data_IF_033869856043
#
_entry.id   IF_033869856043
#
_cell.length_a   1.000
_cell.length_b   1.000
_cell.length_c   1.000
_cell.angle_alpha   90.00
_cell.angle_beta   90.00
_cell.angle_gamma   90.00
#
_symmetry.space_group_name_H-M   'P 1'
#
loop_
_entity.id
_entity.type
_entity.pdbx_description
1 polymer ?
#
# COMPACT_ATOMS: atom_id res chain seq x y z
N UNK A 1 17.47 20.41 24.86
CA UNK A 1 18.03 19.52 26.01
C UNK A 1 18.87 19.58 27.20
N UNK A 2 18.35 19.04 28.01
CA UNK A 2 18.95 18.88 29.15
C UNK A 2 20.03 19.26 29.65
N UNK A 3 20.51 20.04 30.75
CA UNK A 3 21.87 19.73 30.96
C UNK A 3 22.41 18.60 31.97
N UNK A 4 24.36 19.08 31.03
CA UNK A 4 24.57 17.61 31.83
C UNK A 4 25.01 16.88 30.60
N UNK A 5 25.08 17.10 29.78
CA UNK A 5 25.43 16.39 27.85
C UNK A 5 26.63 17.03 27.77
N UNK A 6 27.85 16.11 28.35
CA UNK A 6 29.28 16.29 27.80
C UNK A 6 30.23 15.47 27.57
N UNK A 7 31.26 15.57 26.64
CA UNK A 7 32.22 14.45 26.23
C UNK A 7 32.49 13.18 27.28
N UNK A 8 32.41 12.45 26.64
CA UNK A 8 32.61 11.16 27.75
C UNK A 8 31.24 10.13 28.01
N UNK A 9 29.78 11.04 27.76
CA UNK A 9 28.58 10.18 28.24
C UNK A 9 28.69 9.23 26.88
N UNK A 10 28.04 8.36 27.22
CA UNK A 10 27.68 7.34 26.75
C UNK A 10 26.31 6.12 26.52
N UNK A 11 26.33 5.32 25.60
CA UNK A 11 24.95 4.43 25.47
C UNK A 11 25.53 3.51 24.62
N UNK A 12 24.56 2.33 25.22
CA UNK A 12 24.87 1.07 24.93
C UNK A 12 23.52 0.20 24.72
N UNK A 13 23.43 -0.47 23.09
CA UNK A 13 22.43 -1.09 22.50
C UNK A 13 22.87 -2.64 22.21
N UNK A 14 21.90 -3.32 22.63
CA UNK A 14 23.26 -4.98 22.63
C UNK A 14 21.55 -5.57 21.43
N UNK A 15 21.93 -6.70 20.77
CA UNK A 15 21.40 -7.45 19.76
C UNK A 15 21.66 -8.71 19.61
N UNK A 16 21.00 -9.83 19.19
CA UNK A 16 21.07 -10.71 19.29
C UNK A 16 20.77 -11.31 16.95
N UNK A 17 22.38 -11.79 16.73
CA UNK A 17 22.08 -11.50 15.32
C UNK A 17 21.55 -13.01 14.95
N UNK A 18 20.15 -12.47 14.01
CA UNK A 18 19.67 -13.18 13.43
C UNK A 18 19.48 -13.42 11.71
N UNK A 19 19.14 -14.28 10.97
CA UNK A 19 19.15 -14.41 9.28
C UNK A 19 18.71 -13.14 8.61
N UNK A 20 18.03 -12.23 9.13
CA UNK A 20 17.83 -11.55 8.20
C UNK A 20 19.05 -10.44 8.49
N UNK A 21 20.14 -10.34 9.36
CA UNK A 21 20.79 -9.39 9.70
C UNK A 21 22.21 -9.94 9.14
N UNK A 22 22.21 -10.40 8.53
CA UNK A 22 24.00 -11.22 7.97
C UNK A 22 23.63 -11.21 6.36
N UNK A 23 25.08 -11.34 5.65
CA UNK A 23 25.02 -11.51 4.46
C UNK A 23 26.21 -12.95 4.35
N UNK A 24 25.96 -13.62 2.99
CA UNK A 24 26.45 -15.40 2.91
C UNK A 24 27.65 -14.57 2.09
N UNK A 25 29.18 -14.71 2.55
CA UNK A 25 30.00 -14.34 1.44
C UNK A 25 30.53 -15.50 0.66
N UNK A 26 30.44 -15.12 -0.50
CA UNK A 26 31.15 -16.41 -2.02
C UNK A 26 29.70 -17.11 -1.82
N UNK A 27 28.82 -17.58 -1.20
CA UNK A 27 27.71 -18.54 -1.12
C UNK A 27 27.79 -20.01 0.03
N UNK A 28 28.98 -19.46 0.78
CA UNK A 28 29.31 -20.90 1.78
C UNK A 28 28.16 -20.46 2.91
N UNK A 29 27.43 -21.13 3.43
CA UNK A 29 26.80 -20.66 4.55
C UNK A 29 27.45 -20.93 5.62
N UNK A 30 29.08 -21.27 5.97
CA UNK A 30 29.74 -20.73 7.03
C UNK A 30 30.21 -19.98 7.28
N UNK A 31 30.10 -18.72 5.75
CA UNK A 31 30.91 -17.55 6.04
C UNK A 31 29.47 -16.28 5.79
N UNK A 32 29.14 -16.58 6.64
CA UNK A 32 27.61 -15.52 6.86
C UNK A 32 28.26 -14.62 8.15
N UNK A 33 28.24 -13.70 7.65
CA UNK A 33 28.71 -12.32 8.29
C UNK A 33 27.85 -11.53 8.73
N UNK A 34 27.44 -10.50 9.82
CA UNK A 34 26.94 -9.75 10.47
C UNK A 34 27.22 -8.06 9.11
N UNK A 35 26.35 -7.63 8.89
CA UNK A 35 26.24 -6.98 7.37
C UNK A 35 26.96 -5.41 8.12
N UNK A 36 27.44 -5.30 6.71
CA UNK A 36 27.59 -3.89 6.75
C UNK A 36 26.27 -2.57 7.02
N UNK A 37 25.19 -2.43 6.29
CA UNK A 37 24.21 -1.77 6.53
C UNK A 37 23.70 -2.05 8.31
N UNK A 38 23.52 -3.34 8.82
CA UNK A 38 22.98 -3.17 9.90
C UNK A 38 24.32 -3.04 11.04
N UNK A 39 25.20 -3.02 10.65
CA UNK A 39 26.49 -2.56 12.00
C UNK A 39 26.02 -1.10 12.05
N UNK A 40 26.06 -0.22 10.99
CA UNK A 40 25.58 1.21 10.76
C UNK A 40 24.17 1.55 11.64
N UNK A 41 23.06 0.62 11.57
CA UNK A 41 22.04 0.77 12.24
C UNK A 41 22.23 0.84 13.85
N UNK A 42 23.08 -0.11 14.34
CA UNK A 42 23.15 -0.46 15.63
C UNK A 42 24.28 0.36 16.36
N UNK A 43 25.14 1.26 15.68
CA UNK A 43 25.98 2.35 16.01
C UNK A 43 25.03 3.60 16.48
N UNK A 44 23.97 3.69 15.06
CA UNK A 44 22.82 4.74 15.09
C UNK A 44 22.49 4.96 16.16
N UNK A 45 21.51 3.57 16.37
CA UNK A 45 21.00 3.34 17.81
C UNK A 45 21.28 3.47 18.93
N UNK A 46 22.58 2.87 18.90
CA UNK A 46 23.60 3.07 20.37
C UNK A 46 23.60 4.69 20.75
N UNK A 47 23.79 5.87 19.60
CA UNK A 47 23.75 6.64 19.99
C UNK A 47 22.79 7.74 19.89
N UNK A 48 21.60 7.03 19.67
CA UNK A 48 20.22 7.95 19.78
C UNK A 48 20.13 7.45 21.70
N UNK A 49 20.11 5.83 22.01
CA UNK A 49 20.41 6.03 23.66
C UNK A 49 20.98 6.60 23.78
N UNK A 50 22.11 6.75 23.76
CA UNK A 50 22.97 7.79 24.40
C UNK A 50 22.51 8.75 24.97
N UNK A 51 21.69 9.44 24.41
CA UNK A 51 21.31 11.00 23.84
C UNK A 51 19.64 10.94 24.59
N UNK A 52 18.96 10.12 24.73
CA UNK A 52 17.64 10.00 25.10
C UNK A 52 17.40 10.67 26.78
N UNK A 53 18.41 10.27 27.50
CA UNK A 53 18.39 10.77 28.90
C UNK A 53 18.34 12.54 29.15
N UNK A 54 19.04 12.83 27.83
CA UNK A 54 19.08 14.55 27.87
C UNK A 54 18.21 14.87 26.59
N UNK A 55 16.96 14.53 26.16
CA UNK A 55 16.29 14.86 24.89
C UNK A 55 15.21 15.91 26.37
N UNK A 56 14.67 17.27 26.21
CA UNK A 56 13.85 17.42 26.42
C UNK A 56 12.16 17.03 26.03
N UNK A 57 10.80 17.02 26.72
CA UNK A 57 9.81 16.73 26.33
C UNK A 57 9.69 17.80 24.76
N UNK A 58 9.24 16.68 23.57
CA UNK A 58 9.03 17.22 22.20
C UNK A 58 10.11 17.20 21.97
N UNK A 59 11.63 16.59 22.20
CA UNK A 59 12.90 16.70 21.42
C UNK A 59 13.52 15.26 20.74
N UNK A 60 13.70 15.33 19.35
CA UNK A 60 14.05 13.64 19.11
C UNK A 60 15.52 14.00 18.98
N UNK A 61 16.26 12.87 17.92
CA UNK A 61 17.49 12.93 17.53
C UNK A 61 17.69 12.31 16.37
N UNK A 62 18.08 13.11 15.03
CA UNK A 62 17.95 12.31 14.10
C UNK A 62 19.26 12.49 13.47
N UNK A 63 19.97 11.04 12.77
CA UNK A 63 21.43 10.96 11.76
C UNK A 63 21.20 12.02 10.90
N UNK A 64 22.88 12.93 11.13
CA UNK A 64 23.35 13.97 9.94
C UNK A 64 24.26 13.48 9.13
N UNK A 65 25.33 12.65 9.60
CA UNK A 65 26.46 12.47 9.35
C UNK A 65 26.90 10.83 9.73
N UNK A 66 27.48 9.62 9.01
CA UNK A 66 27.39 8.84 10.00
C UNK A 66 28.95 8.35 9.00
N UNK A 67 29.92 7.80 9.37
CA UNK A 67 31.31 7.46 8.99
C UNK A 67 32.08 5.85 9.76
N UNK A 68 31.89 4.94 8.65
CA UNK A 68 32.06 3.58 9.74
C UNK A 68 32.88 2.78 8.73
N UNK A 69 33.90 2.29 9.56
CA UNK A 69 34.80 1.61 9.26
C UNK A 69 34.42 0.18 9.48
N UNK A 70 34.00 -0.92 9.01
CA UNK A 70 34.13 -2.53 8.88
C UNK A 70 35.28 -3.31 9.26
N UNK A 71 35.91 -3.24 10.22
CA UNK A 71 36.92 -4.23 10.55
C UNK A 71 37.15 -5.68 11.30
N UNK A 72 35.62 -6.34 11.10
CA UNK A 72 35.44 -7.90 11.66
C UNK A 72 34.13 -7.70 11.52
N UNK A 73 33.75 -9.37 11.41
CA UNK A 73 32.39 -9.49 11.49
C UNK A 73 31.32 -10.51 12.56
N UNK A 74 30.50 -10.99 12.80
CA UNK A 74 30.38 -11.58 13.84
C UNK A 74 29.28 -12.66 13.38
N UNK A 75 28.98 -14.01 13.69
CA UNK A 75 28.81 -15.47 13.16
C UNK A 75 27.41 -14.92 13.28
N UNK A 76 26.16 -15.81 12.87
CA UNK A 76 24.54 -16.02 13.07
C UNK A 76 24.55 -16.78 14.88
N UNK A 77 23.67 -16.09 15.74
CA UNK A 77 23.59 -16.10 16.76
C UNK A 77 24.43 -15.88 17.76
N UNK A 78 25.47 -15.03 16.95
CA UNK A 78 25.97 -13.81 18.10
C UNK A 78 25.47 -12.81 18.63
N UNK A 79 25.75 -12.53 20.07
CA UNK A 79 25.48 -11.31 20.85
C UNK A 79 26.64 -10.27 20.18
N UNK A 80 25.80 -9.07 19.63
CA UNK A 80 26.91 -7.90 18.98
C UNK A 80 26.05 -6.64 19.72
N UNK A 81 26.88 -5.72 20.72
CA UNK A 81 26.42 -4.69 20.66
C UNK A 81 27.41 -3.15 20.63
N UNK A 82 26.33 -2.65 20.34
CA UNK A 82 27.09 -0.98 19.65
C UNK A 82 27.40 -0.50 20.90
N UNK A 83 28.14 0.45 21.24
CA UNK A 83 28.50 1.75 21.70
C UNK A 83 29.12 3.03 21.37
N UNK A 84 28.67 3.80 21.94
CA UNK A 84 28.47 5.26 21.16
C UNK A 84 28.72 6.48 22.32
N UNK A 85 29.92 7.03 22.65
CA UNK A 85 30.48 7.94 23.32
C UNK A 85 30.42 9.09 22.68
N UNK A 86 30.56 10.49 23.05
CA UNK A 86 30.23 11.67 22.98
C UNK A 86 31.83 12.32 23.19
N UNK A 87 31.92 12.72 21.69
CA UNK A 87 33.50 13.05 21.54
C UNK A 87 32.90 14.46 21.38
N UNK A 88 32.17 14.90 20.60
CA UNK A 88 32.28 16.83 21.08
C UNK A 88 30.08 17.10 20.92
N UNK A 89 30.24 18.36 21.70
CA UNK A 89 28.72 18.77 21.79
C UNK A 89 28.70 20.34 21.36
N UNK A 90 27.99 20.54 19.77
CA UNK A 90 28.27 21.94 19.12
C UNK A 90 26.85 22.32 19.27
N UNK A 91 26.21 22.80 20.31
CA UNK A 91 25.02 23.53 20.48
C UNK A 91 23.58 22.22 20.11
N UNK A 92 23.45 22.08 19.32
CA UNK A 92 22.04 20.64 19.00
C UNK A 92 22.65 19.86 18.10
N UNK A 93 24.30 19.80 17.34
CA UNK A 93 24.80 18.75 16.94
C UNK A 93 25.62 17.92 18.07
N UNK A 94 25.50 16.55 18.08
CA UNK A 94 26.50 15.88 18.40
C UNK A 94 27.25 14.85 18.17
N UNK A 95 28.13 14.72 18.33
CA UNK A 95 29.51 14.11 17.37
C UNK A 95 29.56 12.61 18.67
N UNK A 96 29.56 11.09 17.79
CA UNK A 96 29.85 10.62 18.66
C UNK A 96 30.93 9.10 17.68
N UNK A 97 31.66 9.29 18.56
CA UNK A 97 32.93 7.89 18.27
C UNK A 97 32.09 6.59 18.91
N UNK A 98 32.01 5.75 18.31
CA UNK A 98 31.09 4.62 17.72
C UNK A 98 31.77 3.43 17.88
N UNK A 99 31.40 2.58 18.52
CA UNK A 99 31.85 1.26 18.06
C UNK A 99 31.35 -0.34 18.17
N UNK A 100 31.31 -0.84 17.54
CA UNK A 100 31.07 -2.40 17.34
C UNK A 100 31.36 -3.70 17.66
N UNK A 101 31.12 -4.66 18.55
CA UNK A 101 31.78 -5.13 19.10
C UNK A 101 30.77 -6.90 19.05
N UNK A 102 31.76 -7.67 18.91
CA UNK A 102 31.13 -9.28 19.13
C UNK A 102 31.83 -10.00 20.18
N UNK A 103 31.02 -9.99 21.63
CA UNK A 103 31.81 -10.60 22.44
C UNK A 103 32.72 -9.24 22.85
N UNK A 104 34.60 -9.27 22.99
CA UNK A 104 35.41 -8.64 23.22
C UNK A 104 35.92 -7.87 21.75
N UNK A 105 35.60 -8.73 20.86
CA UNK A 105 35.94 -8.15 19.37
C UNK A 105 35.43 -7.25 19.05
N UNK A 106 36.34 -6.28 18.61
CA UNK A 106 35.80 -4.96 17.53
C UNK A 106 35.82 -5.32 16.29
N UNK A 107 34.18 -5.15 16.02
CA UNK A 107 34.24 -5.42 14.51
C UNK A 107 33.75 -4.33 14.01
N UNK A 108 33.21 -3.48 14.16
CA UNK A 108 33.26 -2.01 13.42
C UNK A 108 33.86 -1.03 14.72
N UNK A 109 34.00 0.40 13.90
CA UNK A 109 34.21 1.43 13.98
C UNK A 109 34.08 2.68 13.48
N UNK A 110 33.94 4.05 14.31
CA UNK A 110 33.72 5.49 13.36
C UNK A 110 33.06 6.43 14.17
N UNK A 111 32.60 7.31 13.27
CA UNK A 111 32.41 8.57 13.90
C UNK A 111 30.66 8.75 13.15
N UNK A 112 29.73 9.36 14.08
CA UNK A 112 28.07 9.30 13.71
C UNK A 112 27.99 10.75 14.21
N UNK A 113 27.11 11.57 13.57
CA UNK A 113 26.87 12.92 13.83
C UNK A 113 25.42 12.82 14.48
N UNK A 114 24.61 13.48 15.46
CA UNK A 114 23.42 13.74 15.63
C UNK A 114 22.50 14.78 15.68
N UNK A 115 21.60 15.41 14.84
CA UNK A 115 21.25 16.55 15.60
C UNK A 115 20.30 16.24 16.04
N UNK A 116 19.88 17.38 17.55
CA UNK A 116 18.81 17.38 18.01
C UNK A 116 17.53 18.51 17.66
N UNK A 117 16.28 18.09 17.34
CA UNK A 117 15.38 18.37 16.40
C UNK A 117 14.28 18.79 17.48
N UNK A 118 13.34 19.66 16.95
CA UNK A 118 12.16 19.53 17.61
C UNK A 118 10.52 18.83 16.64
N UNK A 119 10.37 18.16 17.19
CA UNK A 119 9.47 16.95 16.68
C UNK A 119 8.30 17.99 16.04
N UNK A 120 7.77 18.90 16.77
CA UNK A 120 6.49 19.20 16.24
C UNK A 120 7.01 20.48 14.88
N UNK A 121 8.17 21.24 14.98
CA UNK A 121 8.93 21.70 13.97
C UNK A 121 9.10 20.63 12.59
N UNK A 122 9.30 19.51 12.89
CA UNK A 122 9.44 18.81 11.43
C UNK A 122 8.45 18.08 11.16
N UNK A 123 7.51 18.26 11.85
CA UNK A 123 6.07 17.97 11.57
C UNK A 123 5.47 19.08 10.47
N UNK A 124 5.85 20.71 11.20
CA UNK A 124 5.21 21.47 10.80
C UNK A 124 6.21 21.80 8.77
N UNK A 125 7.09 21.31 9.49
CA UNK A 125 7.76 21.85 7.56
C UNK A 125 7.39 20.18 6.61
N UNK A 126 7.09 19.06 7.29
CA UNK A 126 6.87 18.46 6.34
C UNK A 126 5.39 18.89 5.87
N UNK A 127 4.61 19.03 6.62
CA UNK A 127 3.40 19.56 6.10
C UNK A 127 3.21 20.77 5.40
N UNK A 128 4.32 22.04 5.31
CA UNK A 128 4.35 22.92 4.11
C UNK A 128 4.86 22.24 3.08
N UNK A 129 6.61 21.65 2.94
CA UNK A 129 6.62 20.64 2.17
C UNK A 129 5.19 19.88 1.43
N UNK A 130 4.00 19.48 1.66
CA UNK A 130 3.29 18.68 1.28
C UNK A 130 1.79 19.56 0.66
N UNK A 131 2.35 20.74 0.88
CA UNK A 131 1.15 21.42 0.48
C UNK A 131 1.13 21.33 -1.21
N UNK A 132 1.18 19.96 -1.78
CA UNK A 132 -0.09 19.41 -2.27
C UNK A 132 0.07 18.10 -1.54
N UNK A 133 -1.25 17.85 -0.83
CA UNK A 133 -1.18 16.99 0.23
C UNK A 133 -0.74 15.54 -0.36
N UNK A 134 0.22 14.94 0.36
CA UNK A 134 0.89 13.45 0.07
C UNK A 134 0.05 13.19 1.47
N UNK A 135 -1.27 13.44 1.56
CA UNK A 135 -1.95 12.31 3.14
C UNK A 135 -1.82 10.75 2.59
N UNK A 136 -0.65 10.79 4.02
CA UNK A 136 -0.83 9.44 4.07
C UNK A 136 -2.99 9.17 4.30
N UNK A 137 -3.23 7.75 3.40
CA UNK A 137 -4.37 7.68 3.10
C UNK A 137 -5.32 7.90 4.64
N UNK A 138 -5.97 8.88 4.33
CA UNK A 138 -6.40 10.01 5.27
C UNK A 138 -8.60 9.44 5.84
N UNK A 139 -8.37 7.46 5.75
CA UNK A 139 -9.40 7.30 6.10
C UNK A 139 -9.69 6.63 7.48
N UNK A 140 -10.21 7.40 8.79
CA UNK A 140 -10.38 6.90 9.91
C UNK A 140 -11.71 5.98 10.37
N UNK A 141 -11.55 5.18 11.00
CA UNK A 141 -12.63 4.45 11.80
C UNK A 141 -13.54 5.27 12.00
N UNK A 142 -15.23 5.06 11.49
CA UNK A 142 -16.55 5.39 12.16
C UNK A 142 -16.92 4.39 12.81
N UNK A 143 -17.47 5.08 13.97
CA UNK A 143 -18.60 4.07 14.72
C UNK A 143 -19.90 4.60 15.08
N UNK A 144 -20.55 5.55 13.73
CA UNK A 144 -21.81 5.80 13.99
C UNK A 144 -22.56 4.66 13.36
N UNK A 145 -23.46 4.47 13.10
CA UNK A 145 -24.34 4.42 11.84
C UNK A 145 -24.10 4.38 10.44
N UNK A 146 -23.81 3.06 9.34
CA UNK A 146 -23.56 3.57 7.89
C UNK A 146 -24.86 4.75 7.32
N UNK A 147 -24.48 5.52 7.06
CA UNK A 147 -25.81 6.55 6.37
C UNK A 147 -26.47 6.24 4.71
N UNK A 148 -27.58 6.22 4.45
CA UNK A 148 -27.88 6.33 3.64
C UNK A 148 -27.57 6.33 2.32
N UNK A 149 -26.91 5.23 1.23
CA UNK A 149 -25.82 5.19 0.48
C UNK A 149 -27.09 4.56 -0.93
N UNK A 150 -26.65 5.73 -2.04
CA UNK A 150 -27.36 5.54 -3.42
C UNK A 150 -27.03 4.55 -4.49
N UNK A 151 -26.12 4.35 -4.50
CA UNK A 151 -24.56 4.08 -5.39
C UNK A 151 -23.95 2.55 -4.30
N UNK A 152 -24.15 2.60 -3.37
CA UNK A 152 -23.60 1.68 -2.96
C UNK A 152 -25.01 0.78 -1.85
N UNK A 153 -24.87 -0.67 -1.91
CA UNK A 153 -25.63 -1.25 -0.88
C UNK A 153 -25.07 -2.07 0.54
N UNK A 154 -24.64 -2.29 1.59
CA UNK A 154 -24.57 -2.73 2.68
C UNK A 154 -25.06 -3.36 3.47
N UNK A 155 -25.29 -4.98 3.36
CA UNK A 155 -26.24 -6.01 4.16
C UNK A 155 -25.21 -6.47 5.02
N UNK A 156 -25.64 -6.77 6.30
CA UNK A 156 -24.68 -7.31 7.19
C UNK A 156 -25.48 -8.39 8.07
N UNK A 157 -25.43 -9.93 7.90
CA UNK A 157 -25.89 -11.00 8.32
C UNK A 157 -24.61 -12.21 8.86
N UNK A 158 -24.61 -12.97 9.99
CA UNK A 158 -23.65 -13.71 10.61
C UNK A 158 -22.42 -12.58 10.66
N UNK A 159 -21.90 -11.62 10.77
CA UNK A 159 -21.08 -11.18 10.60
C UNK A 159 -20.36 -10.74 9.33
N UNK A 160 -20.86 -11.13 8.62
CA UNK A 160 -20.35 -11.15 7.07
C UNK A 160 -21.41 -9.64 6.62
N UNK A 161 -20.52 -9.16 5.94
CA UNK A 161 -21.01 -7.24 5.17
C UNK A 161 -20.90 -7.63 3.76
N UNK A 162 -22.06 -7.90 2.84
CA UNK A 162 -22.21 -7.85 1.59
C UNK A 162 -22.14 -6.61 1.04
N UNK A 163 -21.30 -5.89 0.62
CA UNK A 163 -21.07 -4.89 0.12
C UNK A 163 -21.22 -4.97 -1.73
N UNK A 164 -22.77 -4.20 -1.91
CA UNK A 164 -22.78 -4.22 -3.52
C UNK A 164 -23.08 -2.92 -4.22
N UNK A 165 -21.81 -2.81 -5.32
CA UNK A 165 -21.72 -1.94 -6.33
C UNK A 165 -23.47 -1.55 -6.51
N UNK A 166 -23.67 -0.22 -6.51
CA UNK A 166 -25.58 -0.57 -7.03
C UNK A 166 -25.61 0.64 -8.51
N UNK A 167 -25.32 0.40 -9.08
CA UNK A 167 -25.53 1.55 -10.30
C UNK A 167 -25.17 0.63 -11.66
N UNK A 168 -26.45 -0.49 -11.43
CA UNK A 168 -26.42 -1.38 -12.74
C UNK A 168 -27.04 -0.86 -14.22
N UNK A 169 -27.69 0.03 -13.91
CA UNK A 169 -27.56 0.87 -15.46
C UNK A 169 -26.59 1.65 -15.95
N UNK A 170 -25.87 1.97 -15.53
CA UNK A 170 -24.06 2.20 -15.56
C UNK A 170 -23.35 1.15 -15.59
N UNK A 171 -23.94 -0.12 -15.57
CA UNK A 171 -22.68 -0.91 -15.37
C UNK A 171 -21.82 -1.23 -14.38
N UNK A 172 -22.01 -0.48 -13.14
CA UNK A 172 -21.83 -0.22 -11.68
C UNK A 172 -20.14 1.00 -11.69
N UNK A 173 -20.29 1.51 -12.81
CA UNK A 173 -18.80 2.42 -13.25
C UNK A 173 -19.24 3.53 -11.95
N UNK A 174 -17.57 3.80 -11.52
CA UNK A 174 -17.21 4.09 -10.42
C UNK A 174 -17.83 6.19 -10.70
N UNK A 175 -18.34 6.68 -10.23
CA UNK A 175 -18.24 7.46 -9.85
C UNK A 175 -17.50 8.22 -8.89
N UNK A 176 -17.70 10.03 -8.47
CA UNK A 176 -17.44 10.74 -7.84
C UNK A 176 -18.32 10.26 -6.47
N UNK A 177 -19.78 10.43 -6.48
CA UNK A 177 -20.32 9.93 -5.60
C UNK A 177 -20.14 8.75 -5.05
N UNK A 178 -19.91 7.16 -6.24
CA UNK A 178 -19.83 6.10 -5.54
C UNK A 178 -18.38 5.93 -5.00
N UNK A 179 -17.22 6.86 -5.02
CA UNK A 179 -15.94 6.88 -4.56
C UNK A 179 -16.01 7.45 -3.44
N UNK A 180 -17.40 8.43 -3.14
CA UNK A 180 -17.25 9.42 -1.66
C UNK A 180 -17.77 8.00 -0.91
N UNK A 181 -18.96 7.09 -1.34
CA UNK A 181 -19.84 6.35 -0.68
C UNK A 181 -18.87 4.93 0.07
N UNK A 182 -18.29 4.15 -1.29
CA UNK A 182 -17.43 3.17 -1.13
C UNK A 182 -16.27 3.63 0.35
N UNK A 183 -15.93 5.38 0.33
CA UNK A 183 -14.69 5.55 1.04
C UNK A 183 -15.81 5.53 2.64
N UNK A 184 -17.12 5.61 2.80
CA UNK A 184 -17.82 5.65 4.13
C UNK A 184 -17.98 4.65 4.60
N UNK A 185 -17.76 3.27 3.54
CA UNK A 185 -18.19 2.12 4.21
C UNK A 185 -16.81 1.20 4.25
N UNK A 186 -15.54 1.91 3.99
CA UNK A 186 -13.98 1.44 4.38
C UNK A 186 -14.14 2.09 5.77
N UNK A 187 -14.33 3.31 5.90
CA UNK A 187 -14.38 4.08 7.33
C UNK A 187 -15.28 3.07 8.59
N UNK A 188 -16.60 2.92 8.35
CA UNK A 188 -17.24 1.94 8.95
C UNK A 188 -16.80 0.82 9.28
N UNK A 189 -16.50 0.19 7.98
CA UNK A 189 -15.89 -1.15 8.12
C UNK A 189 -14.99 -1.10 9.51
N UNK A 190 -13.91 0.04 9.35
CA UNK A 190 -12.87 -0.11 10.21
C UNK A 190 -13.29 0.16 11.77
N UNK A 191 -14.40 0.54 11.58
CA UNK A 191 -15.13 1.09 13.09
C UNK A 191 -15.54 -0.15 13.43
N UNK A 192 -16.21 -1.30 13.26
CA UNK A 192 -16.73 -1.88 13.20
C UNK A 192 -16.23 -3.60 12.96
N UNK A 193 -15.20 -3.57 13.51
CA UNK A 193 -14.11 -5.22 13.20
C UNK A 193 -14.70 -6.44 14.05
N UNK A 194 -15.77 -5.88 15.01
CA UNK A 194 -16.41 -7.10 15.97
C UNK A 194 -17.33 -7.77 15.80
N UNK A 195 -18.28 -6.68 14.99
CA UNK A 195 -19.33 -6.55 14.05
C UNK A 195 -19.79 -7.03 12.80
N UNK A 196 -18.62 -7.00 11.80
CA UNK A 196 -17.90 -7.45 10.76
C UNK A 196 -16.94 -7.93 10.57
N UNK A 197 -16.85 -9.64 10.04
CA UNK A 197 -15.47 -10.02 10.01
C UNK A 197 -15.17 -10.66 9.02
N UNK A 198 -15.76 -10.56 7.88
CA UNK A 198 -15.56 -10.60 6.38
C UNK A 198 -16.59 -9.95 5.63
N UNK A 199 -15.89 -9.51 4.31
CA UNK A 199 -16.63 -9.00 3.69
C UNK A 199 -16.67 -9.49 2.22
N UNK A 200 -17.91 -9.36 1.72
CA UNK A 200 -18.01 -9.89 0.05
C UNK A 200 -18.24 -8.64 -0.61
N UNK A 201 -17.47 -7.99 -1.32
CA UNK A 201 -17.75 -7.26 -2.94
C UNK A 201 -18.07 -7.78 -3.95
N UNK A 202 -19.07 -7.20 -3.89
CA UNK A 202 -19.90 -7.64 -5.61
C UNK A 202 -20.40 -6.44 -6.13
N UNK A 203 -21.25 -7.00 -7.25
CA UNK A 203 -21.78 -5.51 -8.21
C UNK A 203 -24.00 -5.93 -8.52
N UNK A 204 -24.47 -5.20 -8.63
CA UNK A 204 -25.50 -5.18 -8.70
C UNK A 204 -26.21 -5.18 -10.35
N UNK A 205 -26.83 -6.31 -11.20
CA UNK A 205 -27.11 -6.47 -12.27
C UNK A 205 -26.19 -7.23 -13.15
N UNK A 206 -25.79 -7.07 -14.61
CA UNK A 206 -25.06 -7.51 -15.28
C UNK A 206 -23.51 -7.24 -15.52
N UNK A 207 -22.91 -6.96 -14.05
CA UNK A 207 -21.59 -6.83 -14.43
C UNK A 207 -20.92 -5.92 -12.95
N UNK A 208 -20.22 -6.49 -12.71
CA UNK A 208 -19.34 -6.48 -10.96
C UNK A 208 -18.83 -4.77 -11.16
N UNK A 209 -18.43 -4.24 -12.27
CA UNK A 209 -17.91 -2.64 -12.59
C UNK A 209 -17.04 -2.50 -13.81
N UNK A 210 -17.44 -2.05 -14.53
CA UNK A 210 -17.38 -1.23 -15.84
C UNK A 210 -15.65 0.26 -15.65
N UNK A 211 -15.54 0.10 -14.92
CA UNK A 211 -14.55 0.96 -14.24
C UNK A 211 -15.00 2.46 -14.08
N UNK A 212 -13.66 3.48 -14.12
CA UNK A 212 -14.61 4.89 -13.85
C UNK A 212 -16.21 5.64 -14.86
N UNK A 213 -16.14 5.96 -14.36
CA UNK A 213 -17.37 6.68 -15.07
C UNK A 213 -16.72 8.20 -16.44
N UNK A 214 -16.48 7.40 -17.21
CA UNK A 214 -16.18 8.40 -18.22
C UNK A 214 -17.07 9.15 -18.78
N UNK A 215 -18.48 9.33 -18.58
CA UNK A 215 -18.74 10.84 -18.46
C UNK A 215 -19.00 11.72 -17.82
N UNK A 216 -18.92 11.39 -16.20
CA UNK A 216 -18.30 12.11 -15.21
C UNK A 216 -16.82 12.86 -15.57
N UNK A 217 -15.84 12.38 -16.08
CA UNK A 217 -14.70 12.36 -16.42
C UNK A 217 -14.57 13.44 -17.70
N UNK A 218 -15.19 13.55 -18.44
CA UNK A 218 -15.29 14.47 -19.52
C UNK A 218 -15.38 16.02 -19.27
N UNK A 219 -16.50 15.59 -18.04
CA UNK A 219 -16.82 17.27 -17.52
C UNK A 219 -15.78 18.02 -16.05
N UNK A 220 -14.47 16.71 -16.25
CA UNK A 220 -13.78 17.41 -15.08
C UNK A 220 -12.65 18.36 -15.43
N UNK A 221 -12.16 19.25 -15.41
CA UNK A 221 -11.07 19.49 -14.89
C UNK A 221 -9.74 18.92 -14.64
N UNK A 222 -8.27 19.07 -15.47
CA UNK A 222 -7.85 18.22 -15.10
C UNK A 222 -7.15 17.95 -13.69
N UNK A 223 -7.17 19.15 -13.12
CA UNK A 223 -6.77 18.70 -11.55
C UNK A 223 -8.06 18.42 -10.46
N UNK A 224 -9.32 18.19 -10.61
CA UNK A 224 -10.35 17.88 -10.33
C UNK A 224 -10.01 16.23 -10.45
N UNK A 225 -9.81 15.75 -12.17
CA UNK A 225 -9.72 14.53 -12.23
C UNK A 225 -7.94 14.05 -11.50
N UNK A 226 -7.27 14.71 -11.37
CA UNK A 226 -5.74 14.43 -10.43
C UNK A 226 -6.20 14.05 -9.04
N UNK A 227 -7.02 15.23 -8.28
CA UNK A 227 -8.20 14.64 -6.83
C UNK A 227 -8.68 13.34 -6.80
N UNK A 228 -9.34 13.46 -8.13
CA UNK A 228 -10.34 12.18 -8.00
C UNK A 228 -9.03 10.49 -8.11
N UNK A 229 -8.50 10.79 -9.00
CA UNK A 229 -8.13 9.29 -9.36
C UNK A 229 -6.52 8.99 -7.73
N UNK A 230 -6.38 9.95 -7.56
CA UNK A 230 -5.85 9.76 -6.10
C UNK A 230 -6.55 9.40 -5.18
N UNK A 231 -7.57 9.89 -4.39
CA UNK A 231 -8.93 9.38 -3.81
C UNK A 231 -9.22 7.56 -4.17
N UNK A 232 -9.60 7.57 -5.18
CA UNK A 232 -9.57 6.14 -5.73
C UNK A 232 -8.65 5.19 -5.61
N UNK A 233 -7.22 5.82 -5.75
CA UNK A 233 -6.42 4.70 -5.64
C UNK A 233 -6.16 4.64 -3.55
N UNK A 234 -6.18 6.12 -2.99
CA UNK A 234 -6.23 5.39 -1.70
C UNK A 234 -7.62 4.48 -0.78
N UNK A 235 -8.58 4.64 -1.91
CA UNK A 235 -9.46 4.10 -1.43
C UNK A 235 -9.75 2.53 -1.68
N UNK A 236 -9.07 2.28 -2.74
CA UNK A 236 -8.41 0.99 -3.07
C UNK A 236 -7.45 0.19 -1.95
N UNK A 237 -6.55 0.95 -1.88
CA UNK A 237 -5.57 0.86 -1.04
C UNK A 237 -6.08 0.37 0.52
N UNK A 238 -6.84 1.25 0.91
CA UNK A 238 -7.49 1.21 2.33
C UNK A 238 -8.32 -0.37 2.42
N UNK A 239 -8.42 -1.01 1.37
CA UNK A 239 -8.95 -2.51 1.61
C UNK A 239 -7.80 -3.63 2.90
N UNK A 240 -6.46 -3.48 2.09
CA UNK A 240 -5.04 -4.41 2.42
C UNK A 240 -4.95 -3.41 4.20
N UNK A 241 -6.17 -2.53 4.49
CA UNK A 241 -6.03 -2.30 6.28
C UNK A 241 -7.04 -2.44 6.70
N UNK A 242 -8.28 -2.88 6.15
CA UNK A 242 -9.01 -3.21 6.98
C UNK A 242 -9.14 -4.80 7.41
N UNK A 243 -9.38 -4.55 8.92
CA UNK A 243 -9.56 -6.26 9.49
C UNK A 243 -9.91 -6.75 8.73
N UNK A 244 -10.75 -6.63 8.18
CA UNK A 244 -11.85 -7.69 7.67
C UNK A 244 -11.16 -8.47 6.48
N UNK A 245 -11.14 -9.85 6.05
CA UNK A 245 -10.94 -10.47 4.84
C UNK A 245 -11.77 -9.93 4.00
N UNK A 246 -11.56 -9.72 2.77
CA UNK A 246 -12.50 -9.16 1.47
C UNK A 246 -12.33 -10.01 0.46
N UNK A 247 -13.73 -11.04 0.40
CA UNK A 247 -13.68 -11.58 -1.02
C UNK A 247 -14.52 -11.33 -2.43
N UNK A 248 -13.74 -10.63 -3.28
CA UNK A 248 -14.50 -10.03 -4.88
C UNK A 248 -15.13 -11.11 -5.23
N UNK A 249 -16.71 -10.79 -5.23
CA UNK A 249 -17.37 -11.41 -6.16
C UNK A 249 -17.55 -11.04 -7.58
N UNK A 250 -16.97 -11.62 -8.40
CA UNK A 250 -16.98 -10.93 -10.07
C UNK A 250 -17.63 -12.00 -10.74
N UNK A 251 -18.76 -11.23 -11.45
CA UNK A 251 -19.58 -11.79 -12.39
C UNK A 251 -19.68 -10.50 -13.30
N UNK A 252 -20.08 -10.86 -14.80
CA UNK A 252 -19.66 -10.40 -16.38
C UNK A 252 -18.90 -9.77 -16.03
N UNK A 253 -18.94 -7.99 -16.35
CA UNK A 253 -17.26 -7.38 -16.36
C UNK A 253 -16.73 -6.49 -15.55
N UNK A 254 -15.49 -7.12 -15.16
CA UNK A 254 -14.37 -6.25 -14.01
C UNK A 254 -13.02 -5.45 -15.13
N UNK A 255 -13.69 -4.47 -15.41
CA UNK A 255 -12.51 -3.31 -16.14
C UNK A 255 -12.18 -2.04 -15.53
N UNK A 256 -11.27 -1.76 -15.61
CA UNK A 256 -10.40 -0.75 -15.26
C UNK A 256 -10.44 -0.65 -13.89
N UNK A 257 -10.61 0.73 -13.15
CA UNK A 257 -11.00 0.48 -11.56
C UNK A 257 -11.56 -0.53 -11.58
N UNK A 258 -12.71 -1.26 -12.20
CA UNK A 258 -13.70 -2.93 -11.76
C UNK A 258 -12.40 -3.62 -11.64
N UNK A 259 -11.36 -3.45 -12.13
CA UNK A 259 -10.80 -4.98 -12.27
C UNK A 259 -9.95 -4.43 -11.25
N UNK A 260 -9.83 -3.21 -10.93
CA UNK A 260 -8.59 -2.74 -9.77
C UNK A 260 -9.52 -3.06 -8.16
N UNK A 261 -11.09 -2.46 -8.05
CA UNK A 261 -11.73 -2.99 -7.05
C UNK A 261 -11.25 -4.56 -6.95
N UNK A 262 -11.62 -5.66 -7.46
CA UNK A 262 -11.06 -7.29 -7.49
C UNK A 262 -10.08 -7.37 -6.91
N UNK A 263 -9.11 -7.30 -7.62
CA UNK A 263 -7.61 -7.22 -7.19
C UNK A 263 -7.38 -6.70 -5.89
N UNK A 264 -7.89 -5.82 -5.52
CA UNK A 264 -7.70 -5.02 -4.26
C UNK A 264 -8.54 -5.67 -2.99
N UNK A 265 -9.04 -6.73 -3.22
CA UNK A 265 -9.61 -7.30 -2.61
C UNK A 265 -8.74 -8.72 -2.13
N UNK A 266 -8.81 -9.47 -1.14
CA UNK A 266 -8.25 -10.27 -0.76
C UNK A 266 -7.79 -11.70 -1.33
N UNK A 267 -9.66 -11.72 -1.65
CA UNK A 267 -9.34 -13.31 -2.45
C UNK A 267 -10.64 -12.84 -3.62
N UNK A 268 -9.98 -13.62 -4.75
CA UNK A 268 -11.33 -13.33 -6.10
C UNK A 268 -11.74 -14.32 -6.32
N UNK A 269 -13.21 -14.55 -6.06
CA UNK A 269 -14.51 -15.52 -6.95
C UNK A 269 -14.56 -15.15 -8.21
N UNK A 270 -14.57 -15.77 -9.13
CA UNK A 270 -14.95 -15.14 -10.68
C UNK A 270 -16.43 -16.84 -10.97
N UNK A 271 -17.18 -15.75 -11.65
CA UNK A 271 -18.16 -16.45 -12.39
C UNK A 271 -17.77 -17.23 -13.99
N UNK A 272 -18.23 -18.13 -14.21
CA UNK A 272 -17.51 -18.26 -16.14
C UNK A 272 -17.26 -17.38 -17.08
N UNK A 273 -18.37 -16.53 -16.18
CA UNK A 273 -18.47 -15.64 -17.20
C UNK A 273 -18.11 -13.83 -16.89
N UNK A 274 -17.00 -14.07 -16.03
CA UNK A 274 -16.61 -13.09 -15.74
C UNK A 274 -15.30 -12.78 -16.78
N UNK A 275 -14.99 -11.33 -17.02
CA UNK A 275 -13.80 -11.05 -18.04
C UNK A 275 -13.27 -9.89 -17.22
N UNK A 276 -12.14 -9.88 -17.16
CA UNK A 276 -11.35 -8.68 -16.79
C UNK A 276 -9.99 -7.87 -17.87
N UNK A 277 -9.91 -6.82 -18.06
CA UNK A 277 -9.69 -6.00 -18.31
C UNK A 277 -8.86 -4.40 -18.14
N UNK A 278 -7.75 -4.20 -18.30
CA UNK A 278 -7.47 -2.76 -18.12
C UNK A 278 -7.81 -1.79 -19.77
N UNK A 279 -8.85 -1.34 -20.10
CA UNK A 279 -8.99 -0.81 -21.51
C UNK A 279 -8.85 0.76 -21.64
N UNK A 280 -8.32 1.16 -20.47
CA UNK A 280 -7.81 2.90 -20.52
C UNK A 280 -6.71 3.33 -21.68
N UNK A 281 -6.48 2.56 -22.19
CA UNK A 281 -5.22 2.88 -23.56
C UNK A 281 -6.54 3.16 -25.03
N UNK A 282 -7.84 2.31 -25.05
CA UNK A 282 -8.87 2.22 -25.81
C UNK A 282 -9.32 3.71 -25.89
N UNK A 283 -8.95 4.82 -24.57
CA UNK A 283 -9.30 6.10 -24.42
C UNK A 283 -8.14 7.14 -24.69
N UNK A 284 -6.93 6.72 -24.70
CA UNK A 284 -5.69 7.52 -24.96
C UNK A 284 -5.59 7.69 -23.69
N UNK A 285 -5.33 6.91 -22.53
CA UNK A 285 -4.46 7.42 -21.67
C UNK A 285 -4.04 6.38 -20.95
N UNK A 286 -3.34 5.78 -20.38
CA UNK A 286 -2.45 4.42 -19.19
C UNK A 286 -3.91 4.72 -17.83
N UNK A 287 -3.89 3.65 -17.21
CA UNK A 287 -4.53 3.11 -15.71
C UNK A 287 -3.93 4.38 -14.82
N UNK A 288 -4.77 4.89 -14.29
CA UNK A 288 -4.09 5.88 -13.30
C UNK A 288 -4.21 5.50 -12.17
N UNK A 289 -4.03 4.22 -11.35
CA UNK A 289 -3.97 3.52 -10.50
C UNK A 289 -4.13 2.30 -10.53
N UNK A 290 -2.89 1.32 -9.54
CA UNK A 290 -3.57 -0.27 -9.36
C UNK A 290 -2.38 -1.38 -10.19
N UNK A 291 -1.38 -0.40 -11.10
CA UNK A 291 -0.67 -1.09 -12.08
C UNK A 291 -0.02 -1.94 -11.47
N UNK A 292 1.19 -1.41 -10.12
CA UNK A 292 1.73 -2.25 -9.42
C UNK A 292 1.23 -3.60 -8.89
N UNK A 293 0.23 -3.31 -7.92
CA UNK A 293 -0.71 -4.43 -8.04
C UNK A 293 -1.06 -5.59 -8.88
N UNK A 294 -1.80 -5.19 -9.94
CA UNK A 294 -1.47 -6.07 -11.26
C UNK A 294 -0.67 -6.64 -11.72
N UNK A 295 0.57 -5.88 -11.98
CA UNK A 295 2.37 -6.62 -11.85
C UNK A 295 2.55 -7.77 -10.82
N UNK A 296 2.32 -7.49 -9.71
CA UNK A 296 2.86 -8.34 -8.61
C UNK A 296 1.75 -9.80 -8.93
N UNK A 297 0.10 -9.79 -9.02
CA UNK A 297 -0.85 -10.53 -9.54
C UNK A 297 -0.54 -11.70 -10.69
N UNK A 298 -0.33 -10.48 -12.08
CA UNK A 298 -0.03 -11.26 -13.19
C UNK A 298 1.39 -11.79 -13.92
N UNK A 299 2.28 -10.56 -12.80
CA UNK A 299 3.64 -10.67 -13.63
C UNK A 299 3.66 -9.10 -14.99
N UNK A 300 5.24 -8.49 -15.09
CA UNK A 300 5.18 -7.74 -16.03
C UNK A 300 4.41 -7.71 -17.64
N UNK A 301 4.67 -9.53 -17.99
CA UNK A 301 4.54 -9.25 -19.51
C UNK A 301 3.08 -9.43 -19.75
N UNK A 302 2.06 -9.97 -18.91
CA UNK A 302 0.53 -10.09 -18.81
C UNK A 302 -0.18 -8.50 -18.31
N UNK A 303 0.48 -8.44 -17.53
CA UNK A 303 0.22 -7.08 -16.93
C UNK A 303 0.30 -5.40 -18.16
N UNK A 304 1.88 -5.79 -19.00
CA UNK A 304 1.83 -5.01 -20.11
C UNK A 304 0.52 -5.15 -20.97
N UNK A 305 0.21 -6.73 -21.40
CA UNK A 305 -0.44 -7.21 -22.61
C UNK A 305 -2.03 -6.63 -22.04
N UNK A 306 -2.60 -6.60 -20.74
CA UNK A 306 -3.89 -5.68 -20.25
C UNK A 306 -3.62 -4.60 -20.66
N UNK A 307 -2.60 -4.20 -20.63
CA UNK A 307 -2.94 -2.18 -20.25
C UNK A 307 -2.55 -1.57 -21.49
N UNK A 308 -1.69 -2.66 -22.72
CA UNK A 308 -1.44 -1.72 -23.57
C UNK A 308 -2.32 -2.00 -25.02
N UNK A 309 -3.10 -3.95 -24.66
CA UNK A 309 -4.72 -4.38 -25.96
C UNK A 309 -5.40 -3.89 -25.31
N UNK A 310 -5.49 -3.86 -24.07
CA UNK A 310 -6.70 -3.14 -23.65
C UNK A 310 -8.07 -3.80 -23.84
N UNK A 311 -7.84 -5.27 -23.98
CA UNK A 311 -8.86 -6.80 -24.52
C UNK A 311 -9.02 -7.28 -23.40
N UNK A 312 -10.24 -8.09 -23.49
CA UNK A 312 -10.66 -8.45 -21.97
C UNK A 312 -9.79 -10.30 -21.76
N UNK A 313 -9.12 -10.60 -20.88
CA UNK A 313 -9.54 -11.82 -20.85
C UNK A 313 -10.47 -12.87 -19.75
N UNK A 314 -10.78 -13.72 -20.13
CA UNK A 314 -11.76 -14.53 -19.50
C UNK A 314 -11.28 -14.86 -18.23
N UNK A 315 -12.14 -15.40 -16.84
CA UNK A 315 -12.33 -15.78 -15.75
C UNK A 315 -11.15 -17.13 -15.64
N UNK A 316 -11.04 -18.08 -16.63
CA UNK A 316 -10.55 -19.02 -16.79
C UNK A 316 -8.98 -18.48 -16.89
N UNK A 317 -8.47 -17.67 -17.66
CA UNK A 317 -7.52 -17.31 -18.49
C UNK A 317 -7.08 -15.98 -17.12
N UNK A 318 -7.72 -15.78 -16.10
CA UNK A 318 -7.36 -15.00 -14.99
C UNK A 318 -7.06 -15.98 -13.79
N UNK A 319 -7.79 -17.00 -14.11
CA UNK A 319 -7.29 -17.98 -12.97
C UNK A 319 -5.92 -18.85 -13.01
N UNK A 320 -5.89 -18.95 -14.37
CA UNK A 320 -4.22 -19.43 -14.69
C UNK A 320 -3.39 -18.67 -14.30
N UNK A 321 -3.84 -17.09 -14.60
CA UNK A 321 -2.41 -15.82 -14.72
C UNK A 321 -2.25 -15.76 -13.19
N UNK A 322 -2.82 -16.41 -12.40
CA UNK A 322 -2.97 -16.22 -10.81
C UNK A 322 -3.48 -15.10 -10.58
N UNK A 323 -4.16 -14.22 -11.34
CA UNK A 323 -5.59 -13.45 -11.08
C UNK A 323 -6.73 -13.40 -10.08
N UNK A 324 -6.90 -14.41 -10.39
CA UNK A 324 -8.39 -15.12 -9.56
C UNK A 324 -8.14 -16.59 -8.68
N UNK A 325 -8.75 -16.83 -7.71
CA UNK A 325 -8.49 -17.88 -6.68
C UNK A 325 -9.13 -18.99 -7.57
N UNK A 326 -10.55 -18.84 -7.82
CA UNK A 326 -11.98 -19.94 -7.77
C UNK A 326 -12.57 -19.48 -8.88
N UNK A 327 -12.92 -20.23 -9.85
CA UNK A 327 -13.94 -20.01 -11.00
C UNK A 327 -15.22 -20.45 -10.99
N UNK A 328 -16.09 -20.55 -10.61
CA UNK A 328 -17.99 -21.08 -10.71
C UNK A 328 -18.90 -20.66 -11.91
N UNK A 329 -19.70 -21.73 -11.84
CA UNK A 329 -20.86 -21.22 -12.08
C UNK A 329 -21.07 -19.75 -11.70
N UNK A 330 -22.14 -18.65 -12.12
CA UNK A 330 -22.92 -17.54 -11.70
C UNK A 330 -23.67 -18.27 -10.71
N UNK A 331 -24.45 -18.99 -11.10
CA UNK A 331 -25.88 -19.46 -10.02
C UNK A 331 -24.70 -19.59 -8.81
N UNK A 332 -23.83 -19.83 -8.14
CA UNK A 332 -22.85 -20.81 -7.13
C UNK A 332 -22.43 -19.39 -6.62
N UNK A 333 -22.27 -18.10 -7.46
CA UNK A 333 -21.03 -17.16 -7.49
C UNK A 333 -21.33 -16.92 -5.82
N UNK A 334 -22.14 -16.16 -5.35
CA UNK A 334 -23.00 -15.74 -3.94
C UNK A 334 -22.66 -16.79 -2.72
N UNK A 335 -23.30 -18.15 -3.27
CA UNK A 335 -23.44 -19.10 -2.01
C UNK A 335 -21.89 -19.72 -1.86
N UNK A 336 -20.95 -19.61 -2.64
CA UNK A 336 -19.54 -19.93 -2.62
C UNK A 336 -18.67 -18.90 -1.55
N UNK A 337 -19.15 -17.84 -2.23
CA UNK A 337 -18.96 -16.18 -1.17
C UNK A 337 -18.81 -16.87 0.62
N UNK A 338 -19.88 -16.87 0.61
CA UNK A 338 -20.48 -17.21 1.83
C UNK A 338 -19.48 -18.52 2.41
N UNK A 339 -19.97 -19.33 1.46
CA UNK A 339 -19.10 -20.55 2.06
C UNK A 339 -17.82 -20.55 2.93
N UNK A 340 -16.70 -19.81 2.13
CA UNK A 340 -15.33 -19.02 2.41
C UNK A 340 -15.97 -18.36 3.57
N UNK A 341 -16.26 -17.65 3.35
CA UNK A 341 -17.09 -16.30 4.61
C UNK A 341 -16.85 -17.13 5.88
N UNK A 342 -18.08 -18.28 5.90
CA UNK A 342 -18.28 -18.77 7.16
C UNK A 342 -17.58 -19.97 7.88
N UNK A 343 -16.71 -20.05 6.28
CA UNK A 343 -15.08 -20.92 7.08
C UNK A 343 -14.32 -19.75 7.66
N UNK A 344 -13.91 -18.69 6.86
CA UNK A 344 -12.99 -17.77 8.26
C UNK A 344 -14.13 -17.38 9.17
N UNK A 345 -15.11 -17.37 9.68
CA UNK A 345 -15.80 -17.25 10.77
C UNK A 345 -15.91 -18.12 11.70
N UNK A 346 -15.05 -19.54 11.55
CA UNK A 346 -14.50 -20.31 12.57
C UNK A 346 -13.04 -20.28 12.82
N UNK A 347 -12.07 -19.03 12.45
CA UNK A 347 -10.88 -18.81 12.72
C UNK A 347 -10.99 -17.92 14.06
N UNK A 348 -9.71 -18.22 14.33
CA UNK A 348 -9.49 -17.13 15.54
C UNK A 348 -9.33 -15.12 15.20
N UNK A 349 -10.69 -14.88 15.81
CA UNK A 349 -10.42 -13.63 14.66
C UNK A 349 -9.06 -12.91 14.29
N UNK A 350 -8.44 -12.47 15.49
CA UNK A 350 -7.41 -11.65 15.46
C UNK A 350 -6.12 -12.32 14.89
N UNK A 351 -5.96 -13.93 14.83
CA UNK A 351 -5.04 -14.45 13.94
C UNK A 351 -5.43 -14.10 12.73
N UNK A 352 -6.89 -13.88 11.96
CA UNK A 352 -7.38 -13.91 11.03
C UNK A 352 -6.25 -12.48 10.48
N UNK A 353 -6.68 -11.51 11.43
CA UNK A 353 -6.68 -9.86 11.06
C UNK A 353 -5.03 -9.92 10.79
N UNK A 354 -4.46 -10.26 11.93
CA UNK A 354 -2.97 -10.15 11.48
C UNK A 354 -2.59 -11.23 10.54
N UNK A 355 -2.75 -12.28 10.34
CA UNK A 355 -2.36 -12.84 9.14
C UNK A 355 -2.73 -11.98 7.81
N UNK A 356 -3.68 -11.53 7.49
CA UNK A 356 -4.09 -10.46 6.47
C UNK A 356 -3.41 -9.22 6.73
N UNK A 357 -2.85 -8.55 7.74
CA UNK A 357 -2.14 -7.44 7.71
C UNK A 357 -0.54 -7.96 7.66
N UNK A 358 -0.18 -9.20 8.01
CA UNK A 358 1.25 -9.48 7.34
C UNK A 358 1.47 -9.67 6.31
N UNK A 359 0.53 -10.55 5.36
CA UNK A 359 0.70 -10.34 4.07
C UNK A 359 0.80 -9.63 3.45
N UNK A 360 0.07 -8.67 3.39
CA UNK A 360 -0.04 -7.11 2.99
C UNK A 360 1.04 -6.51 3.62
N UNK A 361 2.30 -6.62 4.18
CA UNK A 361 3.14 -6.16 5.12
C UNK A 361 4.07 -6.42 3.70
N UNK A 362 4.14 -7.58 3.66
CA UNK A 362 5.01 -8.52 3.12
C UNK A 362 4.90 -7.83 1.67
N UNK A 363 3.78 -7.77 1.30
CA UNK A 363 3.77 -7.92 -0.62
C UNK A 363 4.82 -6.67 -1.04
N UNK A 364 4.95 -5.45 0.07
CA UNK A 364 6.35 -4.53 0.16
C UNK A 364 5.36 -3.04 -0.12
N UNK A 365 5.72 -2.00 -0.52
CA UNK A 365 5.89 -0.67 -0.57
C UNK A 365 5.62 -0.03 -2.00
N UNK A 366 5.94 -1.10 -2.80
CA UNK A 366 5.69 -0.31 -4.60
C UNK A 366 4.01 -0.32 -5.14
N UNK A 367 3.20 -0.95 -4.60
CA UNK A 367 1.76 -0.83 -4.71
C UNK A 367 1.24 0.39 -4.23
N UNK A 368 1.77 0.64 -2.81
CA UNK A 368 1.13 1.75 -1.84
C UNK A 368 2.26 2.97 -2.15
N UNK A 369 2.82 3.19 -2.73
CA UNK A 369 3.63 4.71 -4.04
C UNK A 369 3.48 4.96 -5.59
N UNK A 370 3.44 3.50 -5.68
CA UNK A 370 3.43 3.97 -7.27
C UNK A 370 2.40 4.33 -7.69
N UNK A 371 1.00 4.59 -7.24
CA UNK A 371 -0.42 4.96 -7.42
C UNK A 371 -0.03 6.69 -7.87
N UNK A 372 1.00 7.31 -7.19
CA UNK A 372 1.44 8.50 -7.68
C UNK A 372 1.63 9.08 -8.79
N UNK A 373 2.60 8.15 -9.35
CA UNK A 373 3.32 7.79 -10.48
C UNK A 373 2.36 7.50 -11.50
N UNK A 374 1.24 6.73 -11.35
CA UNK A 374 0.06 5.84 -12.28
C UNK A 374 -0.99 7.56 -12.20
N UNK A 375 -1.29 7.97 -11.66
CA UNK A 375 -1.79 9.58 -11.71
C UNK A 375 -1.19 9.91 -12.42
N UNK A 376 -0.29 10.70 -12.04
CA UNK A 376 0.62 11.82 -13.15
C UNK A 376 0.93 12.07 -14.54
N UNK A 377 0.72 10.28 -14.28
CA UNK A 377 1.03 9.67 -15.92
C UNK A 377 -0.22 9.53 -16.70
N UNK A 378 -1.61 9.63 -15.90
CA UNK A 378 -2.72 9.49 -16.81
C UNK A 378 -3.11 10.90 -16.99
N UNK A 379 -2.48 11.68 -15.54
CA UNK A 379 -3.21 13.40 -16.00
C UNK A 379 -2.60 13.69 -17.18
N UNK A 380 -1.08 13.59 -16.78
CA UNK A 380 -0.42 14.15 -18.34
C UNK A 380 -0.96 13.54 -19.86
N UNK A 381 -1.16 12.74 -19.94
CA UNK A 381 -2.34 11.88 -21.38
C UNK A 381 -3.31 11.88 -21.33
N UNK A 382 -4.28 12.68 -20.55
CA UNK A 382 -5.61 12.88 -20.30
C UNK A 382 -5.73 14.85 -20.94
N UNK A 383 -4.54 15.33 -20.90
CA UNK A 383 -4.25 17.03 -21.48
C UNK A 383 -4.00 16.22 -22.85
N UNK A 384 -3.59 15.73 -23.59
CA UNK A 384 -3.12 15.14 -25.28
C UNK A 384 -4.52 15.68 -25.95
N UNK A 385 -4.05 15.56 -27.14
CA UNK A 385 -5.42 15.22 -28.19
C UNK A 385 -6.38 13.93 -28.46
N UNK A 386 -5.26 13.06 -27.90
CA UNK A 386 -5.56 11.38 -27.97
C UNK A 386 -6.85 10.53 -27.23
N UNK A 387 -6.80 11.76 -25.80
CA UNK A 387 -7.42 11.59 -25.06
C UNK A 387 -8.91 12.37 -25.72
N UNK A 388 -8.67 13.46 -26.11
CA UNK A 388 -10.13 14.36 -26.27
C UNK A 388 -10.79 13.64 -26.93
N UNK A 389 -10.12 13.11 -28.46
CA UNK A 389 -10.74 11.68 -29.52
C UNK A 389 -11.38 10.46 -28.45
N UNK A 390 -10.35 10.37 -27.75
CA UNK A 390 -11.17 9.12 -27.05
C UNK A 390 -12.36 9.13 -26.46
N UNK A 391 -12.14 10.47 -25.92
CA UNK A 391 -13.84 10.44 -24.47
C UNK A 391 -14.72 11.09 -26.23
N UNK A 392 -14.45 11.87 -26.79
CA UNK A 392 -15.35 12.11 -28.10
C UNK A 392 -16.37 10.94 -28.83
N UNK A 393 -14.70 10.09 -29.26
CA UNK A 393 -15.16 8.82 -29.72
C UNK A 393 -16.58 7.51 -29.09
N UNK A 394 -15.69 7.43 -27.43
CA UNK A 394 -17.06 6.77 -26.35
C UNK A 394 -18.17 7.87 -26.44
N UNK A 395 -18.33 8.61 -26.37
CA UNK A 395 -19.54 9.17 -26.34
C UNK A 395 -20.49 9.08 -27.54
N UNK A 396 -19.57 9.37 -28.75
CA UNK A 396 -20.79 9.10 -29.78
C UNK A 396 -20.89 7.13 -30.48
N UNK A 397 -20.41 6.72 -29.61
CA UNK A 397 -20.13 5.20 -29.81
C UNK A 397 -19.77 4.82 -31.16
N UNK A 398 -18.42 5.84 -31.53
CA UNK A 398 -18.06 5.51 -32.63
C UNK A 398 -16.16 4.84 -32.12
N UNK A 399 -15.64 3.85 -33.32
CA UNK A 399 -14.03 3.80 -32.93
C UNK A 399 -12.79 5.44 -32.87
N UNK A 400 -11.88 5.47 -32.05
CA UNK A 400 -11.29 6.85 -32.12
C UNK A 400 -9.99 6.72 -33.04
N UNK A 401 -9.93 7.83 -33.49
CA UNK A 401 -8.75 7.79 -34.56
C UNK A 401 -7.93 8.88 -33.95
N UNK A 402 -6.53 8.11 -33.12
CA UNK A 402 -5.37 8.55 -32.37
C UNK A 402 -4.33 8.85 -33.36
N UNK A 403 -3.71 10.24 -33.54
CA UNK A 403 -2.86 11.31 -33.89
C UNK A 403 -1.51 10.39 -33.59
N UNK A 404 -1.41 10.05 -32.51
CA UNK A 404 -0.13 9.76 -31.73
C UNK A 404 0.95 11.09 -31.42
N UNK A 405 0.35 12.22 -31.34
CA UNK A 405 0.95 13.51 -30.90
C UNK A 405 0.71 13.95 -29.23
#
# INVERSE_FOLDING_TARGET
MKSGLQPGCSGRLTWVVDASMVITLGGDSRASVFSTPNMILLMERSAREALRPFLEDGEESVGVDVSIRHVGGAPLGATVHGVATVSSVDRRRVTFDVQAFCGDRLIGEGTHVRAVVQVERIVENIAKLAESPAQAMSLSANTSSLPELQTVKVDVTDRVATVTLNRPASLNAVSVQMTSEIRQVVSWLLGHPQDVRVVLLTGAGRAFCAGDDVKELRSLSPGTARELSLQQAEMYLAFERLPQPIIALVHGDAFGAGCVAAYSADLRIASHAARFAMPEILLGWPPGYGIAQLTAFVGKSRALEMCTMGQPISASKALDWGLVNEVVPEISLLSRGHQIAQRMLQMPAEALRETKRLVHLDEGQQPKVAHRADTEAYIRCLTLPDAREGLAAFADKRRPEFQGE
#
